data_IF_164743009416
#
_entry.id   IF_164743009416
#
_cell.length_a   1.000
_cell.length_b   1.000
_cell.length_c   1.000
_cell.angle_alpha   90.00
_cell.angle_beta   90.00
_cell.angle_gamma   90.00
#
_symmetry.space_group_name_H-M   'P 1'
#
loop_
_entity.id
_entity.type
_entity.pdbx_description
1 polymer ?
#
# COMPACT_ATOMS: atom_id res chain seq x y z
N UNK A 1 85.97 -13.59 39.22
CA UNK A 1 84.88 -13.64 40.70
C UNK A 1 84.14 -12.69 40.48
N UNK A 2 82.61 -13.13 40.24
CA UNK A 2 81.27 -12.14 40.12
C UNK A 2 81.12 -11.78 38.87
N UNK A 3 79.80 -12.86 38.29
CA UNK A 3 79.32 -12.26 37.58
C UNK A 3 77.65 -12.47 37.76
N UNK A 4 77.01 -11.50 37.61
CA UNK A 4 75.27 -11.56 36.67
C UNK A 4 74.77 -12.17 36.99
N UNK A 5 73.51 -11.91 37.94
CA UNK A 5 72.18 -11.92 37.47
C UNK A 5 70.85 -12.84 37.31
N UNK A 6 69.42 -12.71 37.49
CA UNK A 6 68.75 -13.58 38.10
C UNK A 6 67.86 -14.71 38.13
N UNK A 7 67.44 -14.73 39.23
CA UNK A 7 66.61 -16.83 39.11
C UNK A 7 65.33 -16.42 37.95
N UNK A 8 65.17 -16.48 37.33
CA UNK A 8 63.69 -16.20 36.11
C UNK A 8 62.24 -17.03 37.16
N UNK A 9 61.93 -16.77 37.84
CA UNK A 9 60.44 -17.06 38.00
C UNK A 9 59.37 -18.45 36.78
N UNK A 10 59.35 -19.67 37.40
CA UNK A 10 58.01 -20.19 36.80
C UNK A 10 57.56 -20.45 38.09
N UNK A 11 56.35 -19.82 38.30
CA UNK A 11 54.77 -20.56 39.00
C UNK A 11 54.81 -21.25 38.05
N UNK A 12 54.67 -23.08 38.68
CA UNK A 12 53.51 -23.46 37.68
C UNK A 12 52.41 -23.68 38.73
N UNK A 13 51.74 -22.74 38.66
CA UNK A 13 50.13 -22.97 39.78
C UNK A 13 49.63 -23.87 38.25
N UNK A 14 49.63 -25.08 38.78
CA UNK A 14 48.64 -26.29 38.20
C UNK A 14 47.34 -25.91 39.13
N UNK A 15 46.54 -25.62 39.11
CA UNK A 15 45.28 -25.59 39.82
C UNK A 15 44.76 -26.84 39.57
N UNK A 16 45.35 -27.87 40.47
CA UNK A 16 44.04 -29.20 40.17
C UNK A 16 42.43 -29.05 40.84
N UNK A 17 41.87 -29.01 39.56
CA UNK A 17 40.71 -28.19 40.23
C UNK A 17 39.90 -29.52 40.93
N UNK A 18 39.13 -30.00 41.76
CA UNK A 18 38.86 -30.65 42.60
C UNK A 18 38.24 -31.94 42.14
N UNK A 19 38.65 -33.17 41.91
CA UNK A 19 38.30 -33.80 41.01
C UNK A 19 36.35 -34.52 42.07
N UNK A 20 35.70 -34.41 41.56
CA UNK A 20 34.25 -34.11 41.55
C UNK A 20 34.17 -35.79 41.85
N UNK A 21 32.91 -36.31 42.63
CA UNK A 21 32.56 -37.29 43.02
C UNK A 21 31.75 -37.87 42.00
N UNK A 22 31.75 -39.18 41.25
CA UNK A 22 31.34 -39.36 40.01
C UNK A 22 29.86 -39.74 40.25
N UNK A 23 28.95 -39.72 39.37
CA UNK A 23 27.57 -40.02 39.65
C UNK A 23 27.13 -40.99 38.95
N UNK A 24 26.90 -41.89 39.07
CA UNK A 24 26.53 -43.29 38.61
C UNK A 24 24.91 -43.09 37.94
N UNK A 25 25.18 -43.39 36.82
CA UNK A 25 23.42 -43.40 36.03
C UNK A 25 23.61 -44.69 35.46
N UNK A 26 22.01 -45.46 35.99
CA UNK A 26 21.91 -46.54 35.18
C UNK A 26 20.88 -46.10 33.95
N UNK A 27 21.40 -45.93 32.70
CA UNK A 27 20.72 -46.06 31.42
C UNK A 27 20.37 -46.68 30.30
N UNK A 28 19.02 -46.49 30.13
CA UNK A 28 18.36 -48.07 29.59
C UNK A 28 18.01 -46.92 28.15
N UNK A 29 19.08 -47.33 27.08
CA UNK A 29 18.67 -46.49 25.83
C UNK A 29 17.83 -47.91 24.92
N UNK A 30 16.68 -46.71 24.64
CA UNK A 30 15.91 -47.81 23.40
C UNK A 30 15.89 -47.07 21.77
N UNK A 31 16.57 -46.19 21.70
CA UNK A 31 16.54 -45.72 20.50
C UNK A 31 17.29 -46.65 19.44
N UNK A 32 16.67 -46.50 18.43
CA UNK A 32 17.34 -47.38 17.19
C UNK A 32 18.73 -46.78 16.52
N UNK A 33 18.70 -45.76 16.54
CA UNK A 33 20.07 -44.48 16.25
C UNK A 33 21.15 -44.79 17.19
N UNK A 34 20.61 -44.55 18.35
CA UNK A 34 21.57 -44.21 19.41
C UNK A 34 22.38 -46.05 19.83
N UNK A 35 21.13 -46.56 19.74
CA UNK A 35 21.88 -48.46 20.20
C UNK A 35 23.11 -49.02 18.74
N UNK A 36 22.63 -48.42 17.57
CA UNK A 36 23.50 -48.47 16.13
C UNK A 36 25.10 -47.91 16.79
N UNK A 37 24.89 -46.93 16.84
CA UNK A 37 26.37 -45.87 17.29
C UNK A 37 27.43 -46.46 18.82
N UNK A 38 26.38 -46.77 19.34
CA UNK A 38 26.53 -47.44 20.74
C UNK A 38 27.31 -48.96 20.82
N UNK A 39 26.54 -49.63 19.26
CA UNK A 39 27.12 -51.08 19.29
C UNK A 39 27.87 -51.11 18.53
N UNK A 40 28.77 -49.97 17.59
CA UNK A 40 29.72 -49.81 17.36
C UNK A 40 30.89 -50.34 17.73
N UNK A 41 31.20 -49.89 19.05
CA UNK A 41 31.99 -50.19 19.77
C UNK A 41 31.56 -51.54 20.56
N UNK A 42 32.59 -52.78 20.91
CA UNK A 42 32.53 -53.44 21.58
C UNK A 42 32.46 -52.97 23.35
N UNK A 43 31.60 -53.95 23.85
CA UNK A 43 31.30 -54.07 24.99
C UNK A 43 32.61 -53.90 25.83
N UNK A 44 33.17 -52.75 26.64
CA UNK A 44 33.63 -52.48 27.78
C UNK A 44 34.00 -51.08 28.03
N UNK A 45 35.58 -50.74 27.93
CA UNK A 45 35.43 -49.63 28.35
C UNK A 45 35.42 -48.28 27.47
N UNK A 46 35.81 -48.62 26.18
CA UNK A 46 35.91 -48.08 24.82
C UNK A 46 34.68 -47.32 24.90
N UNK A 47 33.12 -48.05 25.22
CA UNK A 47 31.93 -47.93 24.30
C UNK A 47 31.58 -46.94 25.98
N UNK A 48 32.18 -47.37 26.99
CA UNK A 48 31.57 -46.63 27.83
C UNK A 48 32.23 -44.97 28.52
N UNK A 49 33.31 -44.90 26.96
CA UNK A 49 34.21 -43.92 27.11
C UNK A 49 33.04 -43.04 26.30
N UNK A 50 32.90 -43.60 25.15
CA UNK A 50 31.60 -43.00 23.83
C UNK A 50 30.60 -42.53 24.78
N UNK A 51 29.77 -43.18 25.27
CA UNK A 51 28.18 -42.89 25.77
C UNK A 51 28.40 -41.55 26.84
N UNK A 52 30.04 -41.75 27.52
CA UNK A 52 30.37 -40.58 28.45
C UNK A 52 30.67 -39.23 27.84
N UNK A 53 31.15 -39.23 26.64
CA UNK A 53 31.40 -38.25 25.98
C UNK A 53 30.24 -37.92 24.98
N UNK A 54 28.96 -39.00 24.57
CA UNK A 54 28.18 -38.35 24.31
C UNK A 54 27.16 -37.73 25.48
N UNK A 55 26.86 -38.06 26.06
CA UNK A 55 26.01 -37.31 27.33
C UNK A 55 26.77 -35.94 27.39
N UNK A 56 28.49 -35.80 27.96
CA UNK A 56 28.81 -34.65 27.62
C UNK A 56 28.38 -33.27 27.05
N UNK A 57 28.76 -34.27 25.37
CA UNK A 57 28.11 -33.53 24.53
C UNK A 57 26.49 -32.90 24.13
N UNK A 58 25.84 -34.01 24.16
CA UNK A 58 24.55 -33.82 25.13
C UNK A 58 23.95 -32.79 25.84
N UNK A 59 24.75 -32.47 27.02
CA UNK A 59 24.80 -31.58 28.18
C UNK A 59 24.84 -30.52 27.43
N UNK A 60 26.41 -29.97 26.78
CA UNK A 60 26.82 -28.73 26.25
C UNK A 60 25.53 -28.48 24.96
N UNK A 61 25.11 -29.27 24.32
CA UNK A 61 24.13 -28.47 23.56
C UNK A 61 22.70 -28.68 23.91
N UNK A 62 22.27 -29.38 25.10
CA UNK A 62 20.66 -28.28 25.75
C UNK A 62 21.79 -27.48 26.51
N UNK A 63 22.80 -26.80 27.44
CA UNK A 63 22.82 -25.50 27.88
C UNK A 63 23.30 -24.48 26.83
N UNK A 64 23.44 -24.84 25.22
CA UNK A 64 23.97 -23.66 24.43
C UNK A 64 21.86 -23.55 24.02
N UNK A 65 21.73 -24.32 24.10
CA UNK A 65 19.82 -24.37 23.44
C UNK A 65 18.82 -23.52 24.31
N UNK A 66 19.37 -23.22 25.95
CA UNK A 66 18.94 -23.10 26.52
C UNK A 66 19.55 -21.61 26.86
N UNK A 67 20.77 -21.16 26.40
CA UNK A 67 21.61 -20.20 26.42
C UNK A 67 21.15 -18.87 25.17
N UNK A 68 20.35 -19.51 23.64
CA UNK A 68 19.54 -18.70 23.39
C UNK A 68 17.96 -18.10 23.41
N UNK A 69 17.74 -18.95 24.94
CA UNK A 69 16.64 -17.98 25.12
C UNK A 69 16.91 -16.96 26.92
N UNK A 70 18.07 -16.21 26.79
CA UNK A 70 18.43 -14.78 27.19
C UNK A 70 17.72 -14.03 26.86
N UNK A 71 16.35 -13.93 27.85
CA UNK A 71 15.29 -13.02 27.47
C UNK A 71 15.74 -11.52 27.67
N UNK A 72 17.14 -11.22 28.52
CA UNK A 72 17.41 -10.18 28.85
C UNK A 72 18.12 -9.27 27.81
N UNK A 73 19.36 -10.37 26.87
CA UNK A 73 20.03 -10.00 25.39
C UNK A 73 18.49 -9.06 24.77
N UNK A 74 17.23 -9.95 24.53
CA UNK A 74 16.68 -10.01 23.86
C UNK A 74 15.57 -8.71 23.56
N UNK A 75 15.46 -8.57 25.16
CA UNK A 75 14.94 -7.34 25.62
C UNK A 75 15.61 -6.20 25.67
N UNK A 76 17.12 -6.14 26.10
CA UNK A 76 17.70 -4.79 25.90
C UNK A 76 17.84 -4.62 23.85
N UNK A 77 17.81 -5.72 22.93
CA UNK A 77 17.93 -5.36 21.70
C UNK A 77 16.42 -4.37 21.57
N UNK A 78 15.40 -5.38 22.23
CA UNK A 78 14.24 -4.75 21.82
C UNK A 78 13.94 -3.77 21.57
N UNK A 79 14.90 -3.11 23.30
CA UNK A 79 14.13 -1.59 24.25
C UNK A 79 15.11 -0.28 22.94
N UNK A 80 16.47 -0.68 22.73
CA UNK A 80 17.73 -0.22 21.44
C UNK A 80 16.49 0.03 20.20
N UNK A 81 15.85 -0.89 19.34
CA UNK A 81 15.34 -0.89 18.33
C UNK A 81 13.70 0.00 18.43
N UNK A 82 12.85 0.03 19.45
CA UNK A 82 12.29 0.56 20.00
C UNK A 82 12.66 2.28 19.97
N UNK A 83 13.66 2.37 20.58
CA UNK A 83 14.29 3.82 20.51
C UNK A 83 14.81 4.39 18.99
N UNK A 84 15.34 3.80 18.41
CA UNK A 84 15.46 3.91 16.96
C UNK A 84 14.23 4.04 16.24
N UNK A 85 12.87 3.29 16.48
CA UNK A 85 12.42 3.43 15.52
C UNK A 85 11.48 4.97 16.11
N UNK A 86 11.74 5.53 17.37
CA UNK A 86 10.73 6.15 18.03
C UNK A 86 11.54 7.58 17.40
N UNK A 87 12.93 7.90 17.35
CA UNK A 87 13.64 8.93 16.97
C UNK A 87 13.19 8.97 15.58
N UNK A 88 13.18 7.72 14.48
CA UNK A 88 13.19 8.28 13.20
C UNK A 88 11.39 8.20 13.05
N UNK A 89 10.42 8.01 13.80
CA UNK A 89 9.18 8.14 13.44
C UNK A 89 9.35 9.58 14.01
N UNK A 90 9.37 10.47 14.86
CA UNK A 90 9.44 12.03 15.16
C UNK A 90 10.09 12.60 14.32
N UNK A 91 11.50 12.24 13.86
CA UNK A 91 12.21 13.33 12.94
C UNK A 91 11.07 13.01 11.63
N UNK A 92 10.61 12.10 11.13
CA UNK A 92 9.44 11.78 10.33
C UNK A 92 8.88 12.76 10.25
N UNK A 93 7.80 13.00 11.41
CA UNK A 93 6.80 13.45 11.64
C UNK A 93 7.06 15.18 11.15
N UNK A 94 8.32 15.62 11.94
CA UNK A 94 8.65 17.13 11.80
C UNK A 94 9.18 17.86 10.36
N UNK A 95 10.04 16.82 9.86
CA UNK A 95 10.22 17.22 8.51
C UNK A 95 9.22 16.87 7.64
N UNK A 96 7.93 15.68 7.97
CA UNK A 96 6.30 16.55 7.10
C UNK A 96 5.92 17.54 7.86
N UNK A 97 5.56 17.94 8.73
CA UNK A 97 4.81 19.21 9.15
C UNK A 97 5.51 20.37 8.54
N UNK A 98 6.82 20.68 8.49
CA UNK A 98 7.66 21.66 8.09
C UNK A 98 7.47 21.62 6.32
N UNK A 99 7.52 20.70 5.65
CA UNK A 99 7.17 20.73 3.96
C UNK A 99 6.01 20.58 4.24
N UNK A 100 4.59 20.49 4.69
CA UNK A 100 3.44 20.87 5.15
C UNK A 100 3.06 22.20 4.93
N UNK A 101 3.88 22.28 6.27
CA UNK A 101 3.68 24.48 6.42
C UNK A 101 3.90 25.09 5.50
N UNK A 102 5.24 24.50 4.74
CA UNK A 102 6.29 25.48 3.82
C UNK A 102 5.43 25.75 2.70
N UNK A 103 5.02 24.30 1.88
CA UNK A 103 4.11 24.30 0.75
C UNK A 103 2.60 24.98 1.08
N UNK A 104 2.09 24.87 1.89
CA UNK A 104 0.95 25.64 2.18
C UNK A 104 0.81 27.34 2.23
N UNK A 105 1.95 27.40 3.24
CA UNK A 105 2.30 28.66 3.01
C UNK A 105 2.92 29.52 1.78
N UNK A 106 3.30 28.75 0.92
CA UNK A 106 3.72 29.16 -0.69
C UNK A 106 2.72 29.39 -1.06
N UNK A 107 1.59 28.70 -1.38
CA UNK A 107 0.57 28.47 -2.12
C UNK A 107 -0.25 29.39 -1.73
N UNK A 108 -0.87 29.77 -0.32
CA UNK A 108 -1.84 30.78 0.31
C UNK A 108 -1.13 31.70 0.90
N UNK A 109 -0.12 32.31 0.11
CA UNK A 109 0.85 33.35 0.77
C UNK A 109 -0.16 34.45 -0.30
N UNK A 110 -0.74 35.88 0.58
CA UNK A 110 -1.64 37.10 0.11
C UNK A 110 -1.01 37.49 -0.90
N UNK A 111 0.29 37.90 -1.36
CA UNK A 111 0.78 38.57 -1.80
C UNK A 111 1.40 37.89 -3.47
N UNK A 112 1.79 36.20 -2.98
CA UNK A 112 2.34 35.65 -4.70
C UNK A 112 1.93 34.20 -4.65
N UNK A 113 0.67 34.14 -3.95
CA UNK A 113 0.06 32.48 -3.61
C UNK A 113 0.02 32.49 -4.76
N UNK A 114 0.29 30.76 -5.44
CA UNK A 114 -1.13 30.13 -6.42
C UNK A 114 -2.18 30.39 -6.46
N UNK A 115 -3.10 30.15 -5.06
CA UNK A 115 -4.22 29.85 -4.48
C UNK A 115 -4.71 31.72 -5.74
N UNK A 116 -4.03 33.01 -4.87
CA UNK A 116 -4.46 33.95 -5.25
C UNK A 116 -4.51 34.21 -7.01
N UNK A 117 -3.64 34.12 -7.09
CA UNK A 117 -3.16 33.99 -8.60
C UNK A 117 -3.80 33.72 -9.53
N UNK A 118 -4.70 32.09 -9.33
CA UNK A 118 -5.35 31.27 -9.95
C UNK A 118 -6.36 31.67 -10.15
N UNK A 119 -7.18 32.40 -8.73
CA UNK A 119 -8.52 32.35 -8.53
C UNK A 119 -8.60 34.12 -9.31
N UNK A 120 -7.47 34.66 -9.57
CA UNK A 120 -7.10 36.24 -9.95
C UNK A 120 -7.46 35.99 -11.62
N UNK A 121 -6.81 35.04 -11.82
CA UNK A 121 -7.04 34.18 -13.57
C UNK A 121 -7.89 34.02 -13.83
N UNK A 122 -8.46 33.31 -13.18
CA UNK A 122 -9.94 32.46 -13.12
C UNK A 122 -11.33 33.98 -13.38
N UNK A 123 -11.10 34.68 -12.12
CA UNK A 123 -11.76 35.61 -11.89
C UNK A 123 -11.80 36.71 -13.29
N UNK A 124 -10.54 37.58 -13.85
CA UNK A 124 -10.31 38.54 -14.43
C UNK A 124 -11.52 38.84 -15.47
N UNK A 125 -11.45 39.91 -16.38
CA UNK A 125 -12.70 40.02 -17.34
C UNK A 125 -12.02 39.65 -18.59
N UNK A 126 -10.37 38.80 -19.07
CA UNK A 126 -10.00 38.14 -20.18
C UNK A 126 -10.00 36.42 -19.25
N UNK A 127 -10.38 36.14 -18.21
CA UNK A 127 -10.01 35.39 -17.36
C UNK A 127 -10.75 33.48 -18.18
N UNK A 128 -10.27 32.47 -17.38
CA UNK A 128 -10.53 31.22 -17.79
C UNK A 128 -11.93 31.53 -18.03
N UNK A 129 -12.74 31.67 -16.79
CA UNK A 129 -14.17 31.67 -16.93
C UNK A 129 -14.97 32.25 -18.21
N UNK A 130 -14.30 33.60 -17.94
CA UNK A 130 -15.16 34.26 -19.44
C UNK A 130 -14.57 33.82 -20.46
N UNK A 131 -13.77 33.01 -20.78
CA UNK A 131 -13.57 31.86 -21.70
C UNK A 131 -14.17 30.85 -22.32
N UNK A 132 -14.83 30.09 -20.80
CA UNK A 132 -15.14 29.02 -20.87
C UNK A 132 -16.97 29.63 -21.19
N UNK A 133 -17.35 30.54 -20.77
CA UNK A 133 -18.72 30.82 -20.54
C UNK A 133 -19.22 31.09 -22.32
N UNK A 134 -18.12 32.33 -23.05
CA UNK A 134 -18.27 32.76 -24.00
C UNK A 134 -17.84 31.88 -24.91
N UNK A 135 -17.40 30.85 -24.83
CA UNK A 135 -17.37 29.13 -25.79
C UNK A 135 -18.67 28.27 -25.94
N UNK A 136 -19.10 28.30 -24.64
CA UNK A 136 -20.48 27.74 -24.56
C UNK A 136 -21.60 28.49 -25.06
N UNK A 137 -21.19 29.84 -24.97
CA UNK A 137 -22.40 30.88 -25.14
C UNK A 137 -22.57 31.01 -26.38
N UNK A 138 -21.48 31.13 -27.21
CA UNK A 138 -21.20 30.62 -29.04
C UNK A 138 -21.46 29.64 -29.44
N UNK A 139 -21.04 28.56 -29.14
CA UNK A 139 -21.35 27.17 -29.31
C UNK A 139 -23.10 26.97 -29.33
N UNK A 140 -24.23 27.09 -28.16
CA UNK A 140 -25.51 27.67 -27.98
C UNK A 140 -25.88 28.15 -29.31
N UNK A 141 -25.16 29.33 -29.59
CA UNK A 141 -25.93 30.04 -30.79
C UNK A 141 -25.54 30.14 -31.66
N UNK A 142 -24.79 29.40 -32.53
CA UNK A 142 -24.26 28.60 -33.48
C UNK A 142 -25.60 27.43 -33.57
N UNK A 143 -25.69 26.56 -32.67
CA UNK A 143 -26.69 25.34 -32.76
C UNK A 143 -28.18 25.81 -33.00
N UNK A 144 -28.35 27.05 -32.24
CA UNK A 144 -29.55 28.03 -32.58
C UNK A 144 -30.07 28.69 -33.75
N UNK A 145 -29.03 29.11 -34.70
CA UNK A 145 -28.93 29.71 -35.30
C UNK A 145 -29.20 28.36 -36.73
N UNK A 146 -28.27 27.32 -36.85
CA UNK A 146 -28.31 25.87 -37.09
C UNK A 146 -29.66 25.53 -37.50
N UNK A 147 -30.36 25.47 -36.43
CA UNK A 147 -31.84 24.80 -36.24
C UNK A 147 -32.60 25.90 -36.55
N UNK A 148 -32.14 27.35 -36.36
CA UNK A 148 -33.66 27.78 -36.91
C UNK A 148 -33.66 28.49 -38.14
N UNK A 149 -32.39 27.90 -39.10
CA UNK A 149 -32.39 28.33 -40.95
C UNK A 149 -32.73 26.78 -40.94
N UNK A 150 -32.71 25.47 -40.31
CA UNK A 150 -33.33 24.43 -40.78
C UNK A 150 -34.84 24.31 -40.88
N UNK A 151 -35.28 25.07 -39.38
CA UNK A 151 -36.67 25.26 -39.53
C UNK A 151 -37.56 26.23 -40.32
N UNK A 152 -36.73 27.35 -40.62
CA UNK A 152 -37.42 28.57 -40.78
C UNK A 152 -36.77 29.43 -41.57
N UNK A 153 -35.40 28.63 -41.99
CA UNK A 153 -34.77 29.36 -43.22
C UNK A 153 -35.17 29.25 -44.61
N UNK A 154 -33.90 30.14 -46.04
CA UNK A 154 -34.43 29.74 -47.12
C UNK A 154 -34.95 28.12 -47.45
N UNK A 155 -33.92 27.32 -46.72
CA UNK A 155 -34.13 25.69 -47.31
C UNK A 155 -35.14 24.92 -46.34
N UNK A 156 -36.03 25.75 -45.66
CA UNK A 156 -36.54 25.31 -44.51
C UNK A 156 -37.96 24.13 -45.20
N UNK A 157 -37.93 22.79 -43.99
CA UNK A 157 -38.93 21.95 -44.43
C UNK A 157 -40.06 23.03 -44.00
N UNK A 158 -40.46 24.14 -43.41
CA UNK A 158 -42.18 24.75 -43.40
C UNK A 158 -42.28 25.69 -44.14
N UNK A 159 -40.67 25.98 -45.02
CA UNK A 159 -41.14 26.80 -45.94
C UNK A 159 -41.38 25.73 -47.18
N UNK A 160 -41.03 24.92 -47.53
CA UNK A 160 -41.40 23.87 -48.62
C UNK A 160 -42.97 23.55 -48.08
N UNK A 161 -43.56 23.42 -46.81
CA UNK A 161 -45.03 23.26 -46.74
C UNK A 161 -45.76 24.07 -47.11
N UNK A 162 -45.59 25.23 -47.15
CA UNK A 162 -46.29 26.45 -47.18
C UNK A 162 -45.88 27.38 -48.54
N UNK A 163 -44.99 26.35 -49.01
CA UNK A 163 -44.67 26.92 -50.72
C UNK A 163 -46.26 26.61 -51.59
N UNK A 164 -46.68 28.47 -52.37
CA UNK A 164 -48.00 28.23 -53.10
C UNK A 164 -48.14 27.38 -54.13
N UNK A 165 -46.67 26.62 -54.48
CA UNK A 165 -46.62 26.11 -56.00
C UNK A 165 -47.17 24.94 -55.86
N UNK A 166 -46.98 23.97 -55.00
CA UNK A 166 -47.37 22.62 -54.55
C UNK A 166 -48.16 22.38 -53.62
N UNK A 167 -49.66 22.79 -53.67
CA UNK A 167 -50.96 22.20 -52.64
C UNK A 167 -50.35 21.60 -51.41
N UNK A 168 -50.40 22.73 -50.49
CA UNK A 168 -50.74 22.68 -49.49
C UNK A 168 -50.98 20.86 -48.71
N UNK A 169 -49.71 20.30 -49.01
CA UNK A 169 -49.41 18.94 -48.28
C UNK A 169 -49.94 18.72 -46.52
N UNK A 170 -50.17 19.85 -45.43
CA UNK A 170 -50.61 19.94 -44.44
C UNK A 170 -52.35 20.13 -44.77
N UNK A 171 -53.33 20.49 -45.55
CA UNK A 171 -54.38 20.20 -44.94
C UNK A 171 -54.43 18.68 -46.33
N UNK A 172 -53.88 17.80 -46.94
CA UNK A 172 -54.10 16.53 -46.96
C UNK A 172 -53.97 15.74 -45.82
N UNK A 173 -52.82 16.04 -44.95
CA UNK A 173 -52.62 15.10 -44.16
C UNK A 173 -53.59 15.29 -43.37
N UNK A 174 -54.12 16.99 -42.98
CA UNK A 174 -55.68 16.95 -41.77
C UNK A 174 -56.72 16.18 -41.98
N UNK A 175 -56.67 16.50 -43.74
CA UNK A 175 -57.98 15.76 -44.34
C UNK A 175 -57.93 13.81 -44.43
N UNK A 176 -56.57 13.06 -43.94
CA UNK A 176 -56.47 12.01 -43.96
C UNK A 176 -56.60 11.82 -42.76
N UNK A 177 -56.27 12.68 -41.71
CA UNK A 177 -56.31 11.98 -40.16
C UNK A 177 -57.72 11.94 -39.94
N UNK A 178 -58.74 13.46 -40.29
CA UNK A 178 -59.75 13.33 -40.07
C UNK A 178 -61.04 12.46 -40.70
N UNK A 179 -60.42 12.31 -41.71
CA UNK A 179 -61.59 11.41 -42.70
C UNK A 179 -61.24 9.57 -41.95
N UNK A 180 -59.85 9.24 -40.99
CA UNK A 180 -59.58 7.77 -41.00
C UNK A 180 -60.48 8.21 -39.26
N UNK A 181 -60.40 9.13 -38.62
CA UNK A 181 -61.26 9.29 -37.43
C UNK A 181 -62.72 8.74 -37.92
N UNK A 182 -63.41 9.59 -38.42
CA UNK A 182 -64.71 9.58 -39.36
C UNK A 182 -65.32 7.70 -39.37
N UNK A 183 -64.00 7.59 -40.14
CA UNK A 183 -64.03 5.98 -40.22
C UNK A 183 -64.20 5.15 -39.50
N UNK A 184 -63.40 5.36 -38.24
CA UNK A 184 -62.93 4.47 -37.14
C UNK A 184 -64.47 4.68 -35.85
N UNK A 185 -65.60 5.54 -35.95
CA UNK A 185 -66.22 6.29 -35.20
C UNK A 185 -67.48 4.92 -35.35
N UNK A 186 -67.70 4.34 -34.44
CA UNK A 186 -68.53 3.31 -34.64
C UNK A 186 -69.94 3.60 -34.32
N UNK A 187 -70.78 3.28 -35.36
CA UNK A 187 -72.23 3.80 -35.21
C UNK A 187 -72.76 3.40 -33.91
N UNK A 188 -73.60 4.47 -33.17
CA UNK A 188 -74.40 4.90 -31.74
C UNK A 188 -75.42 4.52 -32.30
N UNK A 189 -76.32 3.29 -32.72
CA UNK A 189 -77.45 2.99 -32.61
C UNK A 189 -78.10 3.34 -31.10
N UNK A 190 -79.19 4.52 -31.36
CA UNK A 190 -80.45 4.97 -30.70
C UNK A 190 -81.41 4.33 -30.54
N UNK A 191 -81.98 3.92 -29.55
CA UNK A 191 -83.45 3.24 -29.40
C UNK A 191 -83.51 4.20 -28.31
#
# INVERSE_FOLDING_TARGET
MNADQPQLALKSDESTAPAAEPIYVHLAITDPEVLAAVGEYPNGPLRTEFVSNCIKVGVLSLRAAKGVVDGGEIRAAGDHLLDQLTERLTGYRTLLEENLTNSLSHYFDPASGLFSNRVENLVKDDGELVRVINGQISTVQQGLAATMERFVGENSAFLSLLDPSESNRLLAAMRQTVSGVCANSPRVTVT
#
